data_IF_025745396365
#
_entry.id   IF_025745396365
#
_cell.length_a   1.000
_cell.length_b   1.000
_cell.length_c   1.000
_cell.angle_alpha   90.00
_cell.angle_beta   90.00
_cell.angle_gamma   90.00
#
_symmetry.space_group_name_H-M   'P 1'
#
loop_
_entity.id
_entity.type
_entity.pdbx_description
1 polymer ?
#
# COMPACT_ATOMS: atom_id res chain seq x y z
N UNK A 1 8.05 7.14 -30.28
CA UNK A 1 8.72 5.98 -29.88
C UNK A 1 8.18 5.06 -30.52
N UNK A 2 9.52 3.97 -30.74
CA UNK A 2 9.08 3.02 -31.66
C UNK A 2 7.92 2.15 -30.78
N UNK A 3 6.77 1.63 -31.36
CA UNK A 3 5.89 0.44 -30.54
C UNK A 3 6.19 -0.65 -29.91
N UNK A 4 6.26 -1.05 -29.05
CA UNK A 4 6.91 -2.23 -28.24
C UNK A 4 6.43 -2.96 -28.81
N UNK A 5 7.53 -4.34 -29.45
CA UNK A 5 6.49 -5.47 -29.98
C UNK A 5 6.38 -7.10 -28.70
N UNK A 6 5.00 -6.28 -27.83
CA UNK A 6 4.82 -7.12 -26.65
C UNK A 6 5.09 -8.89 -27.24
N UNK A 7 4.30 -8.80 -28.21
CA UNK A 7 4.03 -10.38 -28.81
C UNK A 7 5.39 -10.95 -29.35
N UNK A 8 6.45 -10.27 -29.64
CA UNK A 8 7.70 -10.73 -29.45
C UNK A 8 8.79 -10.62 -28.45
N UNK A 9 8.28 -9.93 -27.71
CA UNK A 9 8.73 -10.29 -26.36
C UNK A 9 7.81 -11.13 -25.43
N UNK A 10 7.02 -11.50 -25.29
CA UNK A 10 6.26 -12.54 -25.13
C UNK A 10 6.83 -14.04 -25.54
N UNK A 11 6.82 -14.08 -26.73
CA UNK A 11 7.60 -14.99 -27.59
C UNK A 11 8.97 -15.64 -26.79
N UNK A 12 9.60 -14.58 -27.02
CA UNK A 12 10.97 -14.46 -26.47
C UNK A 12 11.47 -15.43 -24.99
N UNK A 13 10.19 -14.46 -24.30
CA UNK A 13 9.82 -15.20 -22.34
C UNK A 13 9.75 -16.78 -22.70
N UNK A 14 8.80 -16.68 -23.16
CA UNK A 14 8.03 -18.17 -22.80
C UNK A 14 9.25 -19.31 -23.68
N UNK A 15 9.61 -19.04 -24.79
CA UNK A 15 10.74 -19.96 -25.41
C UNK A 15 12.13 -20.27 -24.34
N UNK A 16 12.67 -19.18 -23.40
CA UNK A 16 13.38 -18.95 -22.22
C UNK A 16 13.03 -19.77 -21.07
N UNK A 17 11.65 -19.47 -20.87
CA UNK A 17 11.05 -20.08 -19.99
C UNK A 17 10.85 -21.66 -20.07
N UNK A 18 11.47 -22.72 -21.36
CA UNK A 18 11.15 -24.14 -21.46
C UNK A 18 9.92 -24.35 -22.65
N UNK A 19 9.28 -23.48 -23.09
CA UNK A 19 8.35 -23.50 -23.89
C UNK A 19 7.22 -23.42 -23.40
N UNK A 20 5.62 -23.58 -24.09
CA UNK A 20 4.57 -23.47 -23.38
C UNK A 20 4.19 -24.43 -22.36
N UNK A 21 5.16 -25.91 -22.66
CA UNK A 21 4.06 -26.92 -22.18
C UNK A 21 4.91 -26.84 -20.35
N UNK A 22 5.61 -25.66 -20.27
CA UNK A 22 6.76 -25.98 -19.28
C UNK A 22 6.10 -24.89 -18.26
N UNK A 23 4.93 -24.38 -18.73
CA UNK A 23 4.40 -22.91 -18.01
C UNK A 23 2.90 -23.44 -17.46
N UNK A 24 2.79 -23.87 -16.67
CA UNK A 24 1.55 -24.20 -15.53
C UNK A 24 0.40 -22.68 -15.47
N UNK A 25 0.93 -21.48 -15.29
CA UNK A 25 0.37 -20.22 -15.03
C UNK A 25 1.02 -19.23 -15.48
N UNK A 26 0.54 -18.25 -15.76
CA UNK A 26 1.07 -16.83 -15.80
C UNK A 26 -0.09 -15.71 -15.01
N UNK A 27 0.83 -15.48 -14.26
CA UNK A 27 -0.13 -13.92 -13.63
C UNK A 27 0.81 -12.86 -13.77
N UNK A 28 0.09 -11.36 -13.70
CA UNK A 28 1.14 -10.27 -13.61
C UNK A 28 0.52 -9.34 -12.29
N UNK A 29 1.75 -8.83 -11.74
CA UNK A 29 1.33 -7.37 -11.03
C UNK A 29 1.78 -5.85 -11.49
N UNK A 30 1.94 -4.53 -11.05
CA UNK A 30 2.13 -3.80 -11.75
C UNK A 30 3.17 -3.69 -12.21
N UNK A 31 4.43 -4.32 -12.50
CA UNK A 31 5.70 -4.28 -13.22
C UNK A 31 6.10 -5.43 -13.21
N UNK A 32 5.85 -6.83 -12.82
CA UNK A 32 5.83 -7.94 -13.38
C UNK A 32 5.12 -9.20 -13.71
N UNK A 33 5.61 -10.07 -14.77
CA UNK A 33 5.01 -11.08 -15.18
C UNK A 33 5.49 -11.77 -14.58
N UNK A 34 4.84 -13.41 -13.61
CA UNK A 34 5.11 -13.99 -12.93
C UNK A 34 4.63 -15.38 -14.03
N UNK A 35 5.33 -16.65 -13.66
CA UNK A 35 5.58 -17.64 -14.04
C UNK A 35 5.48 -18.49 -13.05
N UNK A 36 4.69 -19.75 -13.22
CA UNK A 36 5.17 -21.27 -12.55
C UNK A 36 5.06 -22.23 -13.47
N UNK A 37 6.30 -22.59 -13.05
CA UNK A 37 6.83 -23.65 -13.89
C UNK A 37 6.53 -24.74 -13.50
N UNK A 38 6.40 -26.15 -14.53
CA UNK A 38 6.41 -27.69 -14.05
C UNK A 38 7.92 -28.20 -13.96
N UNK A 39 9.00 -27.53 -14.81
CA UNK A 39 10.05 -27.91 -14.54
C UNK A 39 11.11 -27.04 -14.36
N UNK A 40 11.63 -26.37 -12.96
CA UNK A 40 12.41 -25.42 -13.08
C UNK A 40 13.52 -25.45 -13.63
N UNK A 41 14.46 -26.65 -14.06
CA UNK A 41 15.87 -26.58 -14.26
C UNK A 41 16.02 -25.94 -16.24
N UNK A 42 14.23 -25.74 -16.72
CA UNK A 42 14.21 -25.53 -18.14
C UNK A 42 14.29 -23.71 -17.65
N UNK A 43 14.30 -22.98 -17.04
CA UNK A 43 14.29 -21.33 -17.37
C UNK A 43 15.43 -21.08 -17.12
N UNK A 44 15.84 -20.65 -18.56
CA UNK A 44 17.44 -19.87 -18.50
C UNK A 44 17.19 -18.29 -17.88
N UNK A 45 17.47 -18.02 -16.98
CA UNK A 45 17.31 -16.90 -15.92
C UNK A 45 18.19 -15.59 -16.88
N UNK A 46 19.48 -16.10 -17.65
CA UNK A 46 20.21 -14.73 -18.04
C UNK A 46 19.56 -14.79 -19.83
N UNK A 47 19.17 -15.81 -20.30
CA UNK A 47 18.52 -15.52 -21.59
C UNK A 47 17.23 -14.47 -21.60
N UNK A 48 16.68 -15.24 -20.33
CA UNK A 48 15.14 -14.31 -20.48
C UNK A 48 15.77 -13.04 -19.63
N UNK A 49 16.72 -12.41 -19.47
CA UNK A 49 17.22 -10.87 -18.78
C UNK A 49 17.77 -10.59 -20.09
N UNK A 50 17.90 -11.43 -21.47
CA UNK A 50 18.48 -10.88 -22.91
C UNK A 50 17.30 -10.50 -23.36
N UNK A 51 16.19 -10.84 -23.39
CA UNK A 51 15.04 -10.45 -24.28
C UNK A 51 14.64 -8.93 -24.46
N UNK A 52 14.51 -7.89 -25.12
CA UNK A 52 14.44 -7.02 -25.40
C UNK A 52 13.22 -6.49 -24.60
N UNK A 53 13.46 -5.38 -23.56
CA UNK A 53 12.58 -5.15 -22.88
C UNK A 53 12.14 -5.60 -21.48
N UNK A 54 12.67 -7.00 -21.17
CA UNK A 54 13.07 -7.13 -19.93
C UNK A 54 14.07 -6.53 -19.17
N UNK A 55 13.78 -5.77 -17.75
CA UNK A 55 14.98 -5.45 -17.01
C UNK A 55 15.52 -6.25 -15.87
N UNK A 56 15.01 -6.90 -15.55
CA UNK A 56 15.49 -8.28 -14.70
C UNK A 56 14.98 -9.47 -14.63
N UNK A 57 14.73 -10.19 -13.45
CA UNK A 57 14.39 -11.63 -13.27
C UNK A 57 14.96 -11.91 -12.04
N UNK A 58 13.60 -12.20 -10.97
CA UNK A 58 13.92 -12.48 -9.68
C UNK A 58 12.95 -13.61 -9.63
N UNK A 59 13.64 -14.40 -9.08
CA UNK A 59 13.48 -16.12 -8.58
C UNK A 59 12.99 -16.06 -7.00
N UNK A 60 11.76 -16.16 -6.43
CA UNK A 60 11.64 -16.18 -5.55
C UNK A 60 10.52 -17.28 -5.15
N UNK A 61 10.55 -17.97 -4.07
CA UNK A 61 9.09 -18.75 -3.41
C UNK A 61 8.81 -19.90 -4.75
N UNK A 62 9.36 -19.73 -5.39
CA UNK A 62 9.23 -21.32 -7.23
C UNK A 62 8.41 -20.27 -8.18
N UNK A 63 8.57 -19.58 -7.89
CA UNK A 63 8.07 -18.47 -8.63
C UNK A 63 8.83 -17.59 -9.55
N UNK A 64 8.93 -17.14 -10.82
CA UNK A 64 10.22 -16.85 -11.90
C UNK A 64 8.97 -15.48 -12.15
N UNK A 65 10.07 -14.67 -11.69
CA UNK A 65 8.94 -12.87 -11.76
C UNK A 65 10.24 -12.32 -13.19
N UNK A 66 9.33 -12.15 -14.25
CA UNK A 66 10.72 -10.97 -14.95
C UNK A 66 9.21 -9.71 -14.68
N UNK A 67 10.42 -8.76 -14.39
CA UNK A 67 10.44 -7.48 -14.06
C UNK A 67 10.26 -6.72 -15.38
N UNK A 68 9.06 -5.69 -15.87
CA UNK A 68 9.19 -5.35 -17.16
C UNK A 68 9.21 -4.27 -16.66
N UNK A 69 8.39 -3.45 -16.11
CA UNK A 69 7.90 -2.28 -15.40
C UNK A 69 6.47 -2.51 -16.02
N UNK A 70 6.11 -0.66 -15.92
CA UNK A 70 4.27 -0.43 -16.58
C UNK A 70 3.59 -0.70 -17.45
N UNK A 71 4.57 -1.47 -18.25
CA UNK A 71 3.78 -2.16 -19.49
C UNK A 71 3.49 -3.90 -19.40
N UNK A 72 3.95 -4.41 -18.27
CA UNK A 72 3.53 -5.92 -17.89
C UNK A 72 2.19 -5.86 -18.09
N UNK A 73 1.17 -5.13 -17.91
CA UNK A 73 -0.26 -5.75 -18.56
C UNK A 73 -0.53 -5.85 -19.97
N UNK A 74 -0.15 -4.93 -20.74
CA UNK A 74 0.11 -5.30 -22.47
C UNK A 74 1.15 -6.48 -22.51
N UNK A 75 2.00 -6.69 -22.23
CA UNK A 75 3.01 -7.69 -22.19
C UNK A 75 2.32 -9.00 -21.88
N UNK A 76 1.44 -9.46 -20.77
CA UNK A 76 0.53 -10.21 -20.14
C UNK A 76 -0.89 -10.24 -21.24
N UNK A 77 -1.48 -9.58 -21.58
CA UNK A 77 -2.39 -10.09 -22.55
C UNK A 77 -1.54 -10.36 -23.82
N UNK A 78 -0.73 -10.70 -24.30
CA UNK A 78 0.01 -11.43 -25.17
C UNK A 78 0.61 -12.63 -25.03
N UNK A 79 0.85 -13.03 -23.67
CA UNK A 79 1.62 -14.07 -23.07
C UNK A 79 -0.08 -15.11 -22.72
N UNK A 80 -0.56 -14.31 -21.96
CA UNK A 80 -2.03 -15.56 -22.31
C UNK A 80 -3.33 -15.45 -23.78
N UNK A 81 -2.84 -15.03 -24.84
CA UNK A 81 -3.55 -14.95 -25.94
C UNK A 81 -2.64 -16.63 -26.38
N UNK A 82 -1.76 -17.06 -25.89
CA UNK A 82 -0.95 -18.26 -26.57
C UNK A 82 -1.75 -19.33 -25.64
N UNK A 83 -2.11 -20.21 -26.26
CA UNK A 83 -2.98 -21.43 -26.45
C UNK A 83 -2.04 -22.29 -25.33
N UNK A 84 -2.64 -22.89 -24.01
CA UNK A 84 -2.04 -23.75 -23.26
C UNK A 84 -1.16 -23.10 -21.83
N UNK A 85 -1.35 -21.77 -21.42
CA UNK A 85 -1.24 -20.96 -20.69
C UNK A 85 -2.15 -20.76 -19.77
N UNK A 86 -2.27 -21.03 -18.56
CA UNK A 86 -3.56 -20.34 -17.79
C UNK A 86 -3.13 -19.32 -17.18
N UNK A 87 -4.35 -18.69 -17.58
CA UNK A 87 -4.41 -17.06 -17.41
C UNK A 87 -4.86 -16.44 -15.64
N UNK A 88 -3.93 -16.69 -14.73
CA UNK A 88 -4.26 -16.32 -13.45
C UNK A 88 -4.83 -14.64 -13.16
N UNK A 89 -4.72 -13.81 -14.20
CA UNK A 89 -5.20 -12.36 -13.93
C UNK A 89 -4.23 -11.60 -13.35
N UNK A 90 -4.27 -10.54 -12.82
CA UNK A 90 -3.35 -9.61 -11.85
C UNK A 90 -3.40 -10.15 -10.62
N UNK A 91 -1.76 -10.01 -10.28
CA UNK A 91 -2.05 -9.81 -8.45
C UNK A 91 -1.14 -8.76 -8.35
N UNK A 92 -1.77 -8.52 -7.06
CA UNK A 92 -1.28 -7.13 -6.25
C UNK A 92 0.45 -7.36 -6.27
N UNK A 93 1.38 -6.67 -6.07
CA UNK A 93 2.86 -7.17 -5.22
C UNK A 93 3.08 -7.19 -4.13
N UNK A 94 2.06 -6.93 -2.65
CA UNK A 94 1.57 -7.12 -1.68
C UNK A 94 1.63 -8.86 -1.63
N UNK A 95 0.91 -9.85 -2.10
CA UNK A 95 0.71 -11.15 -1.79
C UNK A 95 1.64 -11.81 -2.22
N UNK A 96 2.64 -11.35 -3.08
CA UNK A 96 3.92 -12.29 -3.20
C UNK A 96 4.87 -11.82 -1.72
N UNK A 97 5.11 -10.87 -1.75
CA UNK A 97 5.92 -10.35 -0.27
C UNK A 97 5.18 -10.98 1.10
N UNK A 98 3.84 -10.90 0.91
CA UNK A 98 2.94 -11.54 2.25
C UNK A 98 3.29 -13.13 2.39
N UNK A 99 3.60 -13.97 0.64
CA UNK A 99 3.56 -15.17 0.49
C UNK A 99 4.89 -15.65 1.39
N UNK A 100 6.19 -14.40 0.75
CA UNK A 100 7.77 -14.42 1.09
C UNK A 100 7.61 -14.94 2.29
N UNK A 101 6.58 -13.41 3.51
CA UNK A 101 7.35 -13.76 4.70
C UNK A 101 6.57 -14.26 5.46
N UNK A 102 5.33 -15.18 4.69
CA UNK A 102 4.31 -16.34 5.16
C UNK A 102 5.17 -17.45 5.19
N UNK A 103 6.25 -17.67 4.22
CA UNK A 103 7.19 -18.97 4.21
C UNK A 103 8.69 -18.99 5.16
N UNK A 104 8.93 -17.70 5.25
CA UNK A 104 10.12 -17.17 5.76
C UNK A 104 9.97 -17.73 7.66
N UNK A 105 10.08 -19.08 8.31
CA UNK A 105 10.36 -19.30 9.73
C UNK A 105 9.80 -18.80 10.88
N UNK A 106 8.08 -19.12 10.93
CA UNK A 106 7.87 -18.93 12.40
C UNK A 106 7.55 -18.00 13.15
N UNK A 107 7.44 -16.77 12.58
CA UNK A 107 7.81 -15.46 12.98
C UNK A 107 6.37 -14.46 12.97
N UNK A 108 5.56 -14.63 14.15
CA UNK A 108 4.31 -14.55 14.35
C UNK A 108 3.67 -12.88 14.20
N UNK A 109 5.10 -11.84 14.32
CA UNK A 109 5.16 -10.74 14.21
C UNK A 109 4.70 -10.57 12.27
N UNK A 110 5.65 -11.55 11.50
CA UNK A 110 5.62 -11.04 10.09
C UNK A 110 4.60 -12.22 9.46
N UNK A 111 3.46 -12.59 10.03
CA UNK A 111 2.39 -13.13 9.99
C UNK A 111 1.82 -12.26 10.04
N UNK A 112 1.76 -11.37 10.82
CA UNK A 112 0.43 -10.43 11.25
C UNK A 112 0.83 -9.33 10.10
N UNK A 113 1.80 -8.83 9.98
CA UNK A 113 2.32 -7.58 9.25
C UNK A 113 1.71 -8.04 7.47
N UNK A 114 2.52 -9.32 7.22
CA UNK A 114 2.12 -9.89 6.05
C UNK A 114 0.28 -9.75 5.81
N UNK A 115 0.03 -10.24 6.91
CA UNK A 115 -1.81 -9.62 6.93
C UNK A 115 -2.35 -8.33 7.07
N UNK A 116 -1.49 -7.74 7.75
CA UNK A 116 -2.23 -6.22 7.80
C UNK A 116 -2.08 -5.66 6.22
N UNK A 117 -1.09 -5.65 5.78
CA UNK A 117 -0.33 -4.64 4.17
C UNK A 117 -1.23 -6.08 3.59
N UNK A 118 -1.53 -7.09 3.09
CA UNK A 118 -2.39 -7.32 2.18
C UNK A 118 -3.92 -7.25 2.26
N UNK A 119 -4.28 -6.75 3.77
CA UNK A 119 -5.62 -6.43 3.71
C UNK A 119 -6.15 -4.74 3.20
N UNK A 120 -4.87 -4.07 3.46
CA UNK A 120 -5.25 -2.73 2.77
C UNK A 120 -4.36 -2.99 1.62
N UNK A 121 -3.75 -3.26 0.79
CA UNK A 121 -3.31 -3.17 -0.93
C UNK A 121 -4.66 -2.72 -1.39
N UNK A 122 -5.76 -4.07 -1.37
CA UNK A 122 -6.62 -3.62 -2.70
C UNK A 122 -7.48 -2.50 -2.15
N UNK A 123 -7.46 -1.87 -0.88
CA UNK A 123 -8.55 -1.02 -0.61
C UNK A 123 -6.95 0.38 -1.17
N UNK A 124 -5.96 0.52 -1.28
CA UNK A 124 -5.34 1.79 -1.63
C UNK A 124 -6.23 2.47 -2.29
N UNK A 125 -6.24 2.22 -3.97
CA UNK A 125 -7.34 2.87 -4.55
C UNK A 125 -8.28 3.85 -4.36
N UNK A 126 -9.02 3.31 -3.24
CA UNK A 126 -10.29 3.48 -3.09
C UNK A 126 -9.79 5.07 -1.67
N UNK A 127 -8.61 4.74 -0.64
CA UNK A 127 -8.02 5.70 -0.29
C UNK A 127 -7.51 6.81 -1.10
N UNK A 128 -6.76 6.53 -2.39
CA UNK A 128 -6.37 7.53 -3.16
C UNK A 128 -6.97 8.23 -3.50
N UNK A 129 -8.37 7.71 -3.87
CA UNK A 129 -9.37 8.56 -4.74
C UNK A 129 -9.87 9.45 -4.00
N UNK A 130 -10.11 8.91 -2.39
CA UNK A 130 -10.93 9.77 -1.48
C UNK A 130 -9.58 10.94 -1.14
N UNK A 131 -8.34 10.62 -0.49
CA UNK A 131 -7.71 11.22 -0.12
C UNK A 131 -7.44 12.77 -1.17
N UNK A 132 -7.41 12.18 -2.36
CA UNK A 132 -6.69 13.36 -3.29
C UNK A 132 -8.38 14.12 -3.17
N UNK A 133 -9.10 13.68 -3.45
CA UNK A 133 -10.54 14.88 -3.49
C UNK A 133 -10.64 15.57 -2.40
N UNK A 134 -9.96 15.39 -1.12
CA UNK A 134 -9.75 16.03 -0.34
C UNK A 134 -8.80 16.68 0.30
N UNK A 135 -7.55 16.11 -0.65
CA UNK A 135 -7.03 17.57 -1.31
C UNK A 135 -7.05 18.88 -2.36
N UNK A 136 -7.93 18.11 -3.50
CA UNK A 136 -8.50 19.23 -4.46
C UNK A 136 -9.87 19.72 -3.41
N UNK A 137 -10.86 19.31 -2.56
CA UNK A 137 -11.62 20.25 -1.89
C UNK A 137 -10.71 21.32 -0.82
N UNK A 138 -9.43 21.05 -0.18
CA UNK A 138 -8.85 21.90 0.30
C UNK A 138 -8.40 23.19 -0.71
N UNK A 139 -7.91 23.18 -1.61
CA UNK A 139 -7.42 24.22 -2.23
C UNK A 139 -8.66 24.83 -3.18
N UNK A 140 -10.08 24.06 -3.64
CA UNK A 140 -11.17 25.08 -3.90
C UNK A 140 -11.75 25.56 -2.87
N UNK A 141 -11.60 25.71 -1.48
CA UNK A 141 -11.94 26.05 -0.43
C UNK A 141 -11.12 27.34 0.39
N UNK A 142 -9.86 27.30 0.35
CA UNK A 142 -8.34 27.64 1.29
C UNK A 142 -8.25 28.46 -0.33
N UNK A 143 -7.77 27.99 -1.74
CA UNK A 143 -7.39 28.99 -2.57
C UNK A 143 -8.67 29.61 -3.57
N UNK A 144 -9.42 28.93 -3.67
CA UNK A 144 -10.42 29.43 -4.93
C UNK A 144 -11.90 30.27 -4.19
N UNK A 145 -11.80 29.75 -3.02
CA UNK A 145 -12.99 30.77 -1.69
C UNK A 145 -14.01 29.92 -2.07
N UNK A 146 -14.26 28.40 -2.54
CA UNK A 146 -14.95 27.84 -2.98
C UNK A 146 -16.47 27.72 -1.51
N UNK A 147 -17.40 28.36 -1.19
CA UNK A 147 -18.29 28.24 0.03
C UNK A 147 -18.71 26.60 0.27
N UNK A 148 -18.25 26.17 1.86
CA UNK A 148 -18.49 25.20 2.53
C UNK A 148 -20.12 24.84 2.39
N UNK A 149 -21.09 25.90 2.18
CA UNK A 149 -22.43 25.36 1.69
C UNK A 149 -22.91 25.11 0.22
N UNK A 150 -21.64 25.34 -1.20
CA UNK A 150 -21.91 25.38 -2.12
C UNK A 150 -22.19 23.94 -2.38
N UNK A 151 -23.40 23.54 -3.50
CA UNK A 151 -23.46 21.71 -3.87
C UNK A 151 -22.33 20.62 -4.21
N UNK A 152 -21.02 21.80 -4.73
CA UNK A 152 -19.77 21.52 -5.45
C UNK A 152 -19.05 21.04 -4.29
N UNK A 153 -19.04 21.96 -3.17
CA UNK A 153 -17.87 21.35 -1.57
C UNK A 153 -19.24 20.31 -0.82
N UNK A 154 -20.33 20.14 -1.00
CA UNK A 154 -21.01 19.04 -0.30
C UNK A 154 -20.41 17.78 -1.26
N UNK A 155 -20.71 17.75 -2.76
CA UNK A 155 -20.49 16.48 -3.19
C UNK A 155 -18.56 16.31 -3.27
N UNK A 156 -17.63 16.99 -3.26
CA UNK A 156 -16.62 16.62 -2.75
C UNK A 156 -16.02 16.15 -1.60
N UNK A 157 -16.70 16.90 -0.96
CA UNK A 157 -16.43 16.39 0.55
C UNK A 157 -17.58 15.18 0.85
N UNK A 158 -18.18 14.55 0.16
CA UNK A 158 -18.77 13.09 0.56
C UNK A 158 -17.92 12.17 -0.14
N UNK A 159 -17.36 12.66 -1.41
CA UNK A 159 -16.34 11.54 -1.81
C UNK A 159 -15.80 11.20 -1.35
N UNK A 160 -14.67 12.12 -0.42
CA UNK A 160 -13.65 12.23 0.38
C UNK A 160 -14.10 11.82 1.75
N UNK A 161 -15.45 11.74 2.37
CA UNK A 161 -15.60 11.66 3.76
C UNK A 161 -16.65 9.95 3.54
N UNK A 162 -16.84 9.58 2.68
CA UNK A 162 -17.48 8.43 2.08
C UNK A 162 -16.44 6.84 2.10
N UNK A 163 -14.95 7.53 1.82
CA UNK A 163 -14.33 6.68 1.00
C UNK A 163 -13.31 6.00 2.83
N UNK A 164 -13.50 7.41 4.01
CA UNK A 164 -13.03 6.82 5.50
C UNK A 164 -14.03 6.72 6.47
N UNK A 165 -15.03 7.03 6.01
CA UNK A 165 -16.55 6.58 6.60
C UNK A 165 -16.72 5.59 6.90
N UNK A 166 -16.62 4.74 5.48
CA UNK A 166 -17.01 3.35 5.01
C UNK A 166 -16.07 2.13 5.27
N UNK A 167 -14.67 2.98 5.78
CA UNK A 167 -13.68 1.84 5.80
C UNK A 167 -13.60 0.62 6.51
N UNK A 168 -14.53 0.57 7.61
CA UNK A 168 -14.74 -0.64 7.79
C UNK A 168 -15.17 -1.92 6.88
N UNK A 169 -16.07 -1.13 6.11
CA UNK A 169 -16.92 -2.07 4.65
C UNK A 169 -15.85 -2.73 3.71
N UNK A 170 -14.36 -1.62 3.45
CA UNK A 170 -13.36 -1.92 2.66
C UNK A 170 -12.70 -3.15 3.00
N UNK A 171 -12.12 -3.20 4.19
CA UNK A 171 -11.15 -3.18 5.22
C UNK A 171 -11.84 -4.68 5.46
N UNK A 172 -13.50 -5.19 5.84
CA UNK A 172 -13.80 -6.37 5.88
C UNK A 172 -13.81 -7.57 5.16
N UNK A 173 -14.33 -6.48 3.50
CA UNK A 173 -13.85 -7.22 2.53
C UNK A 173 -12.75 -8.14 2.04
N UNK A 174 -11.55 -7.48 2.04
CA UNK A 174 -10.15 -7.52 1.72
C UNK A 174 -10.25 -8.59 2.65
N UNK A 175 -9.88 -8.41 4.17
CA UNK A 175 -9.55 -9.27 5.16
C UNK A 175 -10.28 -10.49 5.06
N UNK A 176 -11.37 -10.63 4.76
CA UNK A 176 -12.29 -11.91 4.40
C UNK A 176 -11.99 -12.58 2.85
N UNK A 177 -11.50 -11.89 2.20
CA UNK A 177 -10.74 -12.25 0.83
C UNK A 177 -9.56 -12.53 1.19
N UNK A 178 -8.82 -12.19 1.86
CA UNK A 178 -7.56 -12.88 2.24
C UNK A 178 -7.40 -13.61 3.27
N UNK A 179 -8.22 -14.22 4.10
CA UNK A 179 -8.44 -15.32 4.63
C UNK A 179 -9.23 -16.37 4.07
N UNK A 180 -9.58 -16.43 2.82
CA UNK A 180 -10.17 -17.25 2.02
C UNK A 180 -11.45 -17.64 2.36
N UNK A 181 -12.20 -16.63 3.28
CA UNK A 181 -13.60 -16.59 3.45
C UNK A 181 -14.70 -15.95 2.48
N UNK A 182 -15.65 -15.36 3.16
CA UNK A 182 -16.49 -14.71 1.71
C UNK A 182 -16.55 -13.51 1.92
N UNK A 183 -15.90 -12.90 1.08
CA UNK A 183 -15.25 -11.32 1.22
C UNK A 183 -17.01 -10.59 1.36
N UNK A 184 -18.18 -10.56 0.88
CA UNK A 184 -19.15 -9.89 0.82
C UNK A 184 -20.10 -10.28 2.35
N UNK A 185 -19.69 -10.83 3.34
CA UNK A 185 -19.47 -11.71 4.77
C UNK A 185 -18.56 -10.28 5.41
N UNK A 186 -18.02 -10.36 5.05
CA UNK A 186 -16.75 -9.32 5.84
C UNK A 186 -17.50 -8.20 5.96
N UNK A 187 -17.51 -7.47 4.20
CA UNK A 187 -18.41 -6.37 3.92
C UNK A 187 -19.15 -5.99 4.88
N UNK A 188 -20.28 -7.41 4.63
CA UNK A 188 -21.56 -7.43 5.70
C UNK A 188 -21.27 -6.30 7.17
N UNK A 189 -20.30 -7.17 7.66
CA UNK A 189 -19.86 -7.13 9.84
C UNK A 189 -19.36 -5.51 9.25
N UNK A 190 -18.72 -5.08 8.52
CA UNK A 190 -18.31 -3.75 8.56
C UNK A 190 -19.50 -2.50 8.20
N UNK A 191 -20.34 -3.31 7.55
CA UNK A 191 -21.61 -2.33 7.45
C UNK A 191 -22.76 -2.36 8.63
N UNK A 192 -22.37 -3.25 9.44
CA UNK A 192 -23.56 -3.37 10.46
C UNK A 192 -22.64 -2.83 11.67
N UNK A 193 -20.92 -2.75 11.71
CA UNK A 193 -20.54 -2.16 12.42
C UNK A 193 -21.02 -0.21 12.34
N UNK A 194 -20.89 0.12 11.16
CA UNK A 194 -21.72 1.45 11.01
C UNK A 194 -23.17 1.89 11.00
N UNK A 195 -23.97 0.80 11.45
CA UNK A 195 -25.53 0.89 10.80
C UNK A 195 -25.78 1.78 12.21
N UNK A 196 -26.38 2.58 12.07
CA UNK A 196 -26.91 3.89 13.21
C UNK A 196 -27.27 3.16 14.24
N UNK A 197 -27.93 2.13 14.18
CA UNK A 197 -28.51 1.86 15.88
C UNK A 197 -27.15 0.98 16.22
N UNK A 198 -26.20 0.93 16.02
CA UNK A 198 -25.31 0.32 16.82
C UNK A 198 -23.99 1.38 16.55
N UNK A 199 -23.25 1.68 15.37
CA UNK A 199 -22.22 3.45 15.55
C UNK A 199 -22.76 4.11 16.94
N UNK A 200 -21.46 4.13 17.37
CA UNK A 200 -21.63 5.15 18.83
C UNK A 200 -23.08 4.76 19.75
N UNK A 201 -23.79 4.27 19.53
CA UNK A 201 -25.41 3.61 19.88
C UNK A 201 -24.74 3.61 21.71
N UNK A 202 -25.58 4.50 22.58
CA UNK A 202 -25.32 3.98 24.21
C UNK A 202 -26.95 3.17 24.13
N UNK A 203 -26.44 2.56 25.50
CA UNK A 203 -27.39 1.80 26.07
C UNK A 203 -28.37 0.59 25.43
N UNK A 204 -27.00 0.19 24.69
CA UNK A 204 -27.22 -1.40 23.70
C UNK A 204 -26.81 -2.24 24.69
N UNK A 205 -27.86 -3.46 24.75
CA UNK A 205 -27.37 -4.13 25.14
C UNK A 205 -28.07 -5.80 24.12
N UNK A 206 -27.26 -7.11 24.39
CA UNK A 206 -27.94 -8.32 23.64
C UNK A 206 -27.89 -9.04 24.54
N UNK A 207 -29.17 -9.57 25.19
CA UNK A 207 -29.91 -10.71 26.40
C UNK A 207 -29.03 -9.74 27.58
N UNK A 208 -29.32 -8.78 27.42
CA UNK A 208 -28.72 -7.83 29.22
C UNK A 208 -26.93 -8.05 29.26
N UNK A 209 -26.13 -8.77 28.42
CA UNK A 209 -25.28 -8.01 28.33
C UNK A 209 -24.64 -6.62 27.44
N UNK A 210 -24.22 -5.59 28.60
CA UNK A 210 -23.82 -4.82 27.93
C UNK A 210 -23.32 -4.49 26.54
N UNK A 211 -23.44 -4.13 25.71
CA UNK A 211 -22.31 -3.19 24.75
C UNK A 211 -21.97 -2.18 24.53
N UNK A 212 -20.78 -1.60 24.75
CA UNK A 212 -19.69 -0.34 24.88
C UNK A 212 -20.17 0.09 23.81
N UNK A 213 -20.56 1.21 24.05
CA UNK A 213 -20.85 2.56 22.49
C UNK A 213 -19.48 2.96 22.20
N UNK A 214 -18.99 2.55 20.86
CA UNK A 214 -18.25 2.73 20.18
C UNK A 214 -18.30 3.23 19.01
N UNK A 215 -17.92 4.57 18.31
CA UNK A 215 -18.05 4.87 16.75
C UNK A 215 -17.12 3.91 16.11
N UNK A 216 -17.42 3.65 15.20
CA UNK A 216 -16.62 2.39 13.82
C UNK A 216 -16.31 2.95 12.62
N UNK A 217 -17.02 3.79 13.09
CA UNK A 217 -15.94 4.68 11.65
C UNK A 217 -14.85 5.11 11.48
N UNK A 218 -14.22 4.91 10.11
CA UNK A 218 -12.94 5.04 10.22
C UNK A 218 -11.81 4.26 10.80
N UNK A 219 -12.61 3.50 11.84
CA UNK A 219 -11.68 2.53 12.44
C UNK A 219 -11.06 1.62 11.62
N UNK A 220 -10.23 0.25 12.35
CA UNK A 220 -9.85 -0.92 11.30
C UNK A 220 -9.92 -2.03 12.72
N UNK A 221 -9.42 -2.17 13.51
CA UNK A 221 -8.78 -3.51 14.20
C UNK A 221 -10.52 -3.84 14.88
N UNK A 222 -11.15 -2.85 15.27
CA UNK A 222 -12.85 -4.02 15.26
C UNK A 222 -12.65 -4.77 14.16
N UNK A 223 -12.84 -4.20 13.04
CA UNK A 223 -13.57 -5.13 12.01
C UNK A 223 -12.44 -6.19 11.59
N UNK A 224 -11.00 -5.88 11.30
CA UNK A 224 -10.13 -7.15 11.27
C UNK A 224 -10.63 -8.09 12.35
N UNK A 225 -9.99 -8.04 13.71
CA UNK A 225 -10.86 -9.01 14.86
C UNK A 225 -11.62 -9.58 14.41
N UNK A 226 -12.73 -9.16 14.40
CA UNK A 226 -14.44 -9.55 13.70
C UNK A 226 -14.33 -10.60 12.62
N UNK A 227 -13.29 -10.22 11.98
CA UNK A 227 -13.43 -10.63 10.41
C UNK A 227 -12.77 -12.23 10.83
N UNK A 228 -11.55 -11.95 11.52
CA UNK A 228 -10.94 -13.24 12.18
C UNK A 228 -11.44 -14.30 12.28
N UNK A 229 -12.37 -13.70 13.36
CA UNK A 229 -13.51 -14.58 14.41
C UNK A 229 -14.00 -15.27 13.04
N UNK A 230 -15.25 -14.25 12.36
CA UNK A 230 -15.85 -14.74 11.43
C UNK A 230 -14.93 -15.75 10.43
N UNK A 231 -14.15 -15.78 9.91
CA UNK A 231 -13.63 -16.79 9.13
C UNK A 231 -13.61 -17.66 9.93
N UNK A 232 -13.18 -17.75 11.40
CA UNK A 232 -12.93 -19.56 11.41
C UNK A 232 -14.33 -20.29 11.61
N UNK A 233 -15.46 -19.15 12.29
CA UNK A 233 -16.97 -19.80 12.31
C UNK A 233 -17.24 -20.20 10.81
N UNK A 234 -17.22 -19.41 9.81
CA UNK A 234 -17.51 -19.47 8.80
C UNK A 234 -16.88 -20.68 8.19
N UNK A 235 -15.13 -21.30 8.19
CA UNK A 235 -15.16 -22.26 7.39
C UNK A 235 -15.49 -23.49 8.26
N UNK A 236 -16.11 -23.41 9.85
CA UNK A 236 -16.22 -24.33 10.57
C UNK A 236 -17.62 -24.79 10.10
N UNK A 237 -18.63 -23.82 10.09
CA UNK A 237 -20.03 -23.56 9.61
C UNK A 237 -19.94 -24.63 7.67
N UNK A 238 -19.07 -23.98 6.94
CA UNK A 238 -19.05 -24.69 5.48
C UNK A 238 -18.51 -25.99 5.63
N UNK A 239 -17.47 -26.67 6.84
CA UNK A 239 -17.50 -28.08 6.83
C UNK A 239 -18.31 -29.06 7.26
N UNK A 240 -19.38 -28.65 8.13
CA UNK A 240 -20.61 -29.01 9.04
C UNK A 240 -21.79 -29.22 8.40
N UNK A 241 -22.23 -28.30 7.92
CA UNK A 241 -23.42 -28.00 7.37
C UNK A 241 -23.77 -28.99 5.83
N UNK A 242 -24.76 -29.54 5.70
CA UNK A 242 -25.08 -30.26 4.85
C UNK A 242 -24.95 -29.62 3.25
N UNK A 243 -24.89 -30.10 2.14
CA UNK A 243 -24.79 -28.84 0.83
C UNK A 243 -25.80 -27.90 0.52
N UNK A 244 -27.09 -28.83 0.55
CA UNK A 244 -28.48 -28.46 0.06
C UNK A 244 -28.78 -27.28 1.20
N UNK A 245 -28.29 -26.90 2.62
CA UNK A 245 -28.79 -26.29 3.74
C UNK A 245 -27.26 -25.01 3.62
N UNK A 246 -25.97 -25.57 3.21
CA UNK A 246 -25.16 -24.57 2.96
C UNK A 246 -25.72 -22.85 2.60
N UNK A 247 -25.97 -22.40 1.26
CA UNK A 247 -26.55 -21.48 0.99
C UNK A 247 -26.95 -20.50 1.96
N UNK A 248 -27.79 -21.35 2.64
CA UNK A 248 -29.05 -20.39 3.84
C UNK A 248 -28.27 -20.21 5.29
N UNK A 249 -28.19 -21.66 5.50
CA UNK A 249 -27.78 -21.43 7.27
C UNK A 249 -26.26 -21.14 7.38
N UNK A 250 -24.86 -21.11 6.63
CA UNK A 250 -24.20 -20.66 6.73
C UNK A 250 -24.04 -19.24 6.41
N UNK A 251 -24.43 -18.51 6.05
CA UNK A 251 -24.18 -16.87 6.58
C UNK A 251 -24.93 -16.41 7.41
N UNK A 252 -26.18 -16.73 7.51
CA UNK A 252 -27.10 -16.93 8.58
C UNK A 252 -26.35 -17.32 9.86
N UNK A 253 -26.26 -18.77 10.24
CA UNK A 253 -25.33 -18.43 11.64
C UNK A 253 -24.01 -17.93 12.01
N UNK A 254 -23.35 -17.90 10.46
CA UNK A 254 -21.88 -16.92 10.30
C UNK A 254 -21.93 -15.59 11.06
N UNK A 255 -23.03 -14.93 10.86
CA UNK A 255 -23.75 -13.42 11.33
C UNK A 255 -24.16 -13.26 12.65
N UNK A 256 -25.01 -14.54 12.90
CA UNK A 256 -25.62 -14.21 14.26
C UNK A 256 -24.51 -14.40 15.18
N UNK A 257 -23.59 -15.28 14.93
CA UNK A 257 -22.45 -15.97 16.19
C UNK A 257 -21.28 -14.57 16.09
N UNK A 258 -21.31 -14.03 15.57
CA UNK A 258 -19.86 -13.14 14.57
C UNK A 258 -20.51 -11.50 15.09
N UNK A 259 -21.64 -11.33 14.89
CA UNK A 259 -21.94 -10.08 15.09
C UNK A 259 -21.94 -9.97 16.97
N UNK A 260 -22.38 -10.40 17.79
CA UNK A 260 -22.36 -9.78 18.83
C UNK A 260 -21.26 -10.36 19.87
N UNK A 261 -20.29 -11.41 19.70
CA UNK A 261 -18.80 -11.49 20.06
C UNK A 261 -18.41 -10.09 19.33
N UNK A 262 -18.39 -9.58 17.79
CA UNK A 262 -17.44 -8.82 17.54
C UNK A 262 -17.99 -7.06 18.23
N UNK A 263 -19.52 -7.41 18.83
CA UNK A 263 -19.99 -6.16 20.10
C UNK A 263 -19.36 -6.03 20.63
N UNK A 264 -19.68 -6.84 21.65
CA UNK A 264 -19.42 -7.25 23.17
C UNK A 264 -17.64 -7.17 23.70
N UNK A 265 -16.87 -8.36 22.45
CA UNK A 265 -15.84 -8.38 23.01
C UNK A 265 -14.39 -8.00 21.75
N UNK A 266 -14.63 -8.18 20.52
CA UNK A 266 -13.71 -7.61 19.68
C UNK A 266 -13.65 -6.28 19.28
N UNK A 267 -15.29 -6.06 19.55
CA UNK A 267 -14.89 -4.71 19.14
C UNK A 267 -14.07 -3.70 19.96
N UNK A 268 -14.64 -3.77 21.71
CA UNK A 268 -14.14 -3.09 22.58
C UNK A 268 -12.50 -3.39 22.54
N UNK A 269 -12.04 -4.64 22.35
CA UNK A 269 -10.24 -4.91 22.28
C UNK A 269 -10.01 -4.13 21.10
N UNK A 270 -10.91 -4.27 20.02
CA UNK A 270 -9.72 -3.75 18.99
C UNK A 270 -10.15 -1.99 19.10
N UNK A 271 -11.10 -1.26 19.32
CA UNK A 271 -10.76 -0.04 19.72
C UNK A 271 -9.48 0.01 20.93
N UNK A 272 -9.80 -0.37 21.67
CA UNK A 272 -8.19 -0.33 22.85
C UNK A 272 -7.33 -0.48 22.44
N UNK A 273 -7.31 -1.42 21.71
CA UNK A 273 -5.51 -1.68 20.72
C UNK A 273 -5.41 -0.28 19.48
N UNK A 274 -6.21 0.31 18.99
CA UNK A 274 -6.02 1.23 18.31
C UNK A 274 -5.18 2.39 19.23
N UNK A 275 -6.18 2.55 20.15
CA UNK A 275 -5.70 3.74 21.25
C UNK A 275 -4.62 3.73 21.52
N UNK A 276 -4.27 2.22 22.03
CA UNK A 276 -3.21 2.27 22.57
C UNK A 276 -1.65 2.25 21.62
N UNK A 277 -2.05 2.40 20.32
CA UNK A 277 -1.08 2.18 18.95
C UNK A 277 -0.87 3.94 18.98
N UNK A 278 -2.49 4.37 18.79
CA UNK A 278 -2.18 5.88 18.67
C UNK A 278 -1.49 6.34 19.93
N UNK A 279 -1.87 6.19 20.80
CA UNK A 279 -0.81 7.09 21.54
C UNK A 279 0.25 6.60 21.91
N UNK A 280 0.63 5.67 22.09
CA UNK A 280 2.10 5.08 22.22
C UNK A 280 2.94 5.79 21.04
N UNK A 281 2.44 6.01 19.00
CA UNK A 281 3.02 6.47 18.43
C UNK A 281 3.18 8.02 18.95
N UNK A 282 2.10 8.27 18.82
CA UNK A 282 2.14 9.70 19.19
C UNK A 282 3.18 10.52 20.14
N UNK A 283 2.93 9.91 21.63
CA UNK A 283 3.72 9.73 22.36
C UNK A 283 5.67 9.68 22.68
N UNK A 284 5.62 8.38 21.26
CA UNK A 284 7.00 8.60 21.08
C UNK A 284 7.48 9.91 20.41
N UNK A 285 6.37 10.60 19.04
CA UNK A 285 6.87 11.79 18.51
C UNK A 285 6.83 12.57 18.97
N UNK A 286 6.25 13.09 20.43
CA UNK A 286 6.09 14.25 21.22
C UNK A 286 7.10 14.12 21.72
N UNK A 287 8.14 12.77 22.49
CA UNK A 287 9.10 13.09 22.86
C UNK A 287 10.30 13.24 21.95
N UNK A 288 10.75 13.00 20.96
CA UNK A 288 11.29 13.23 20.06
C UNK A 288 11.21 13.29 18.85
N UNK A 289 10.46 14.49 18.05
CA UNK A 289 9.98 14.39 16.71
C UNK A 289 10.55 14.64 15.32
N UNK A 290 11.98 15.33 15.89
CA UNK A 290 12.75 15.22 14.48
C UNK A 290 13.37 14.01 13.90
N UNK A 291 13.70 13.06 15.04
CA UNK A 291 14.15 11.65 15.36
C UNK A 291 13.12 10.76 14.89
N UNK A 292 11.78 10.55 15.17
CA UNK A 292 10.78 9.52 15.05
C UNK A 292 10.53 9.73 13.80
N UNK A 293 10.42 11.25 13.18
CA UNK A 293 9.71 11.64 11.60
C UNK A 293 11.57 11.04 10.48
N UNK A 294 12.77 11.37 10.59
CA UNK A 294 13.59 11.13 10.16
C UNK A 294 13.87 9.16 9.99
N UNK A 295 13.32 8.42 11.31
CA UNK A 295 13.39 6.95 11.00
C UNK A 295 11.93 6.90 10.09
N UNK A 296 11.24 7.06 10.17
CA UNK A 296 10.11 6.76 9.03
C UNK A 296 10.87 7.00 7.81
N UNK A 297 10.96 8.69 7.29
CA UNK A 297 12.22 8.76 6.30
C UNK A 297 13.19 8.04 5.85
N UNK A 298 13.84 7.36 6.99
CA UNK A 298 15.13 6.61 6.10
C UNK A 298 14.68 4.93 5.83
N UNK A 299 13.84 4.63 6.55
CA UNK A 299 13.31 3.34 6.57
C UNK A 299 12.20 3.04 5.18
N UNK A 300 11.56 4.13 5.00
CA UNK A 300 10.57 4.00 3.76
C UNK A 300 11.34 3.51 2.45
N UNK A 301 11.80 3.73 2.23
CA UNK A 301 12.44 2.76 0.84
C UNK A 301 12.41 1.70 1.23
N UNK A 302 12.99 0.95 2.17
CA UNK A 302 13.06 -0.33 2.74
C UNK A 302 11.68 -1.32 2.77
N UNK A 303 10.63 -0.39 3.63
CA UNK A 303 9.64 -0.80 3.96
C UNK A 303 8.84 -0.64 2.73
N UNK A 304 8.87 0.07 1.78
CA UNK A 304 8.33 -0.42 0.02
C UNK A 304 8.89 -1.48 -0.58
N UNK A 305 10.31 -2.10 -0.24
CA UNK A 305 10.73 -2.93 -0.82
C UNK A 305 10.31 -4.38 -0.06
N UNK A 306 10.18 -4.24 0.93
CA UNK A 306 9.53 -5.72 1.93
C UNK A 306 7.99 -5.52 1.74
N UNK A 307 6.99 -4.78 1.15
CA UNK A 307 5.51 -4.71 1.30
C UNK A 307 5.09 -4.46 2.17
N UNK A 308 5.98 -3.77 3.43
CA UNK A 308 5.93 -3.49 4.66
C UNK A 308 4.88 -2.04 4.73
N UNK A 309 5.30 -1.35 3.90
CA UNK A 309 4.22 0.45 3.91
C UNK A 309 3.10 0.44 3.92
N UNK A 310 2.14 -0.72 3.87
CA UNK A 310 0.96 -0.57 3.83
C UNK A 310 0.52 -0.50 5.47
N UNK A 311 1.23 -1.60 6.06
CA UNK A 311 1.26 -2.19 7.02
C UNK A 311 1.05 -0.88 8.30
N UNK A 312 1.85 0.11 7.86
CA UNK A 312 1.44 1.34 8.75
C UNK A 312 0.12 2.37 8.37
N UNK A 313 -0.55 1.93 7.97
CA UNK A 313 -1.97 2.46 7.31
C UNK A 313 -3.04 2.22 8.93
N UNK A 314 -3.26 1.42 9.47
CA UNK A 314 -4.00 1.46 10.60
C UNK A 314 -3.48 2.34 11.60
N UNK A 315 -1.77 2.95 11.63
CA UNK A 315 -1.12 3.59 12.47
C UNK A 315 -1.85 4.94 12.12
N UNK A 316 -1.52 5.22 10.72
CA UNK A 316 -1.69 6.42 10.59
C UNK A 316 -3.84 6.65 10.80
N UNK A 317 -4.81 5.77 10.48
CA UNK A 317 -5.76 6.06 11.07
C UNK A 317 -5.86 6.37 12.62
N UNK A 318 -5.20 5.41 13.13
CA UNK A 318 -5.21 5.88 14.52
C UNK A 318 -5.17 7.71 14.99
N UNK A 319 -3.94 7.68 14.90
CA UNK A 319 -3.28 8.96 14.35
C UNK A 319 -4.74 9.85 14.26
N UNK A 320 -5.19 10.05 12.61
CA UNK A 320 -6.16 11.08 12.37
C UNK A 320 -7.35 10.77 13.65
N UNK A 321 -7.28 9.71 13.58
CA UNK A 321 -8.91 9.77 14.88
C UNK A 321 -8.60 10.46 16.16
N UNK A 322 -7.14 10.10 16.44
CA UNK A 322 -6.82 10.79 17.96
C UNK A 322 -6.62 12.30 17.74
N UNK A 323 -5.90 12.87 16.79
CA UNK A 323 -5.21 14.42 17.04
C UNK A 323 -5.59 14.83 15.49
N UNK A 324 -6.80 14.34 14.84
CA UNK A 324 -7.14 15.02 13.47
C UNK A 324 -5.81 15.33 12.92
N UNK A 325 -4.81 14.54 12.56
CA UNK A 325 -3.75 14.64 11.71
C UNK A 325 -2.46 13.93 12.24
N UNK A 326 -1.86 13.18 10.56
CA UNK A 326 -0.34 12.36 10.66
C UNK A 326 1.13 13.53 10.92
N UNK A 327 1.12 13.88 11.68
CA UNK A 327 2.66 13.86 12.37
C UNK A 327 3.83 13.03 12.00
N UNK A 328 3.29 11.86 11.72
CA UNK A 328 4.59 10.77 11.64
C UNK A 328 4.72 10.36 10.91
N UNK A 329 3.64 9.54 10.31
CA UNK A 329 4.03 8.27 9.18
C UNK A 329 3.86 9.01 7.77
N UNK A 330 3.03 9.47 7.22
CA UNK A 330 2.71 10.36 6.07
C UNK A 330 3.31 11.38 6.06
N UNK A 331 3.75 11.72 6.99
CA UNK A 331 4.72 13.07 7.03
C UNK A 331 6.21 12.52 6.81
N UNK A 332 6.69 11.44 7.33
CA UNK A 332 8.18 11.01 6.98
C UNK A 332 8.34 10.24 5.79
N UNK A 333 7.00 9.85 5.40
CA UNK A 333 7.07 9.29 3.75
C UNK A 333 7.22 10.21 2.92
N UNK A 334 6.49 11.28 2.97
CA UNK A 334 6.55 12.13 1.91
C UNK A 334 8.12 12.54 1.42
N UNK A 335 9.16 13.10 2.22
CA UNK A 335 10.17 13.72 2.03
C UNK A 335 10.96 11.87 1.25
N UNK A 336 10.64 10.61 2.12
CA UNK A 336 11.45 9.78 1.61
C UNK A 336 10.83 9.60 0.10
N UNK A 337 9.43 9.33 -0.28
CA UNK A 337 8.92 9.09 -1.60
C UNK A 337 9.58 9.81 -2.85
N UNK A 338 9.86 11.42 -2.25
CA UNK A 338 10.10 12.27 -3.27
C UNK A 338 11.91 11.78 -3.38
N UNK A 339 12.57 11.79 -2.05
CA UNK A 339 14.03 11.65 -2.04
C UNK A 339 14.32 10.40 -3.20
N UNK A 340 13.28 9.07 -3.25
CA UNK A 340 13.00 8.33 -4.16
C UNK A 340 13.38 8.44 -5.41
N UNK A 341 12.41 9.57 -5.61
CA UNK A 341 12.52 10.67 -6.93
C UNK A 341 13.58 11.20 -7.44
N UNK A 342 14.65 11.69 -6.42
CA UNK A 342 15.52 12.29 -6.59
C UNK A 342 16.61 11.07 -7.26
N UNK A 343 16.48 10.27 -6.44
CA UNK A 343 17.61 9.55 -6.45
C UNK A 343 17.70 8.44 -7.74
N UNK A 344 16.47 8.14 -8.42
CA UNK A 344 16.15 7.41 -9.95
C UNK A 344 16.47 8.86 -10.92
N UNK A 345 16.02 9.71 -10.84
CA UNK A 345 16.65 10.95 -11.49
C UNK A 345 18.07 11.07 -11.78
N UNK A 346 19.24 10.62 -10.74
CA UNK A 346 20.33 10.83 -10.48
C UNK A 346 20.81 9.32 -11.04
N UNK A 347 20.30 8.24 -10.94
CA UNK A 347 20.81 7.28 -11.41
C UNK A 347 20.43 7.10 -12.99
N UNK A 348 19.68 7.48 -13.61
CA UNK A 348 19.53 7.38 -14.14
C UNK A 348 20.46 8.83 -15.33
N UNK A 349 20.73 9.35 -14.81
CA UNK A 349 22.51 10.15 -15.52
C UNK A 349 23.70 10.02 -15.52
N UNK A 350 23.43 8.76 -15.02
CA UNK A 350 25.20 7.89 -14.58
C UNK A 350 24.79 6.45 -15.52
N UNK A 351 23.93 6.25 -15.77
CA UNK A 351 23.50 4.94 -17.06
C UNK A 351 23.75 4.99 -18.54
N UNK A 352 24.51 3.90 -18.67
CA UNK A 352 25.01 4.29 -19.88
C UNK A 352 23.69 3.50 -21.27
N UNK A 353 22.67 2.84 -20.61
CA UNK A 353 22.15 1.98 -21.09
C UNK A 353 21.02 2.85 -21.21
N UNK A 354 20.08 3.07 -22.74
CA UNK A 354 19.28 3.80 -23.03
C UNK A 354 17.75 3.10 -22.46
N UNK A 355 17.85 2.18 -22.44
CA UNK A 355 16.41 1.43 -21.37
C UNK A 355 16.44 1.75 -20.06
N UNK A 356 17.43 1.67 -19.06
CA UNK A 356 17.84 1.70 -17.86
C UNK A 356 17.85 3.14 -17.42
N UNK A 357 18.52 3.66 -18.36
CA UNK A 357 18.00 5.36 -17.91
C UNK A 357 16.13 5.90 -18.30
N UNK A 358 15.67 5.07 -19.20
CA UNK A 358 14.12 5.45 -19.69
C UNK A 358 13.50 5.01 -18.36
N UNK A 359 13.56 3.47 -18.18
CA UNK A 359 13.33 3.48 -16.63
C UNK A 359 13.18 3.93 -15.54
N UNK A 360 14.50 4.71 -15.10
CA UNK A 360 15.02 5.64 -14.03
C UNK A 360 14.45 6.51 -13.72
N UNK A 361 14.18 7.20 -15.27
CA UNK A 361 13.28 8.83 -15.01
C UNK A 361 11.98 8.41 -15.09
N UNK A 362 11.27 7.40 -16.21
CA UNK A 362 9.54 7.10 -15.49
C UNK A 362 9.43 6.79 -13.92
N UNK A 363 10.43 5.99 -13.21
CA UNK A 363 10.41 5.58 -11.95
C UNK A 363 10.57 6.57 -11.27
N UNK A 364 11.50 7.58 -11.47
CA UNK A 364 11.75 9.03 -10.75
C UNK A 364 10.39 9.76 -10.69
N UNK A 365 10.12 10.23 -11.71
CA UNK A 365 8.57 10.40 -12.05
C UNK A 365 7.58 10.18 -10.90
N UNK A 366 7.32 8.80 -11.01
CA UNK A 366 6.31 8.73 -10.35
C UNK A 366 6.61 8.27 -9.26
N UNK A 367 7.88 8.42 -8.63
CA UNK A 367 8.21 8.46 -7.31
C UNK A 367 8.12 9.80 -6.63
N UNK A 368 8.25 11.47 -7.43
CA UNK A 368 8.16 12.30 -7.33
C UNK A 368 6.16 12.33 -6.70
N UNK A 369 5.65 12.12 -7.54
CA UNK A 369 4.05 11.61 -7.19
C UNK A 369 3.68 10.84 -6.25
N UNK A 370 4.48 10.03 -5.70
CA UNK A 370 4.11 9.10 -4.40
C UNK A 370 4.31 7.96 -4.71
N UNK A 371 4.55 7.60 -6.00
CA UNK A 371 4.44 5.84 -6.38
C UNK A 371 5.69 5.69 -6.68
N UNK A 372 5.89 4.94 -5.48
CA UNK A 372 7.68 4.43 -5.36
C UNK A 372 8.12 3.21 -6.00
N UNK A 373 7.21 2.43 -5.93
CA UNK A 373 7.34 1.16 -6.22
C UNK A 373 8.16 0.32 -7.80
N UNK A 374 8.12 1.56 -8.55
CA UNK A 374 8.65 1.33 -9.96
C UNK A 374 10.13 1.73 -9.76
N UNK A 375 10.36 2.91 -8.34
CA UNK A 375 11.69 2.92 -8.40
C UNK A 375 12.37 2.57 -7.40
N UNK A 376 12.14 2.03 -6.23
CA UNK A 376 12.36 1.04 -5.18
C UNK A 376 12.51 -0.35 -6.04
N UNK A 377 11.92 -1.22 -6.58
CA UNK A 377 12.20 -2.43 -7.41
C UNK A 377 12.82 -2.20 -8.76
N UNK A 378 12.97 -1.82 -9.43
CA UNK A 378 13.50 -1.01 -10.73
C UNK A 378 14.91 -0.22 -10.63
N UNK A 379 14.58 0.93 -9.83
CA UNK A 379 16.23 1.05 -9.29
C UNK A 379 17.29 0.86 -8.30
N UNK A 380 16.55 1.27 -7.47
CA UNK A 380 17.46 1.25 -6.04
C UNK A 380 17.88 -0.09 -5.83
N UNK A 381 17.09 -0.95 -5.82
CA UNK A 381 17.59 -2.54 -5.02
C UNK A 381 18.44 -2.90 -6.42
N UNK A 382 18.56 -2.63 -7.90
CA UNK A 382 19.30 -2.97 -8.60
C UNK A 382 20.80 -2.57 -8.40
N UNK A 383 21.24 -1.54 -7.95
CA UNK A 383 22.68 -1.08 -7.51
C UNK A 383 21.77 -0.59 -6.27
N UNK A 384 23.22 -0.67 -5.41
CA UNK A 384 23.20 -0.24 -3.62
C UNK A 384 23.42 1.24 -3.68
N UNK A 385 24.13 2.23 -4.54
CA UNK A 385 24.02 3.62 -4.13
C UNK A 385 22.88 4.50 -4.26
N UNK A 386 21.84 3.92 -5.38
CA UNK A 386 20.49 4.76 -5.25
C UNK A 386 19.41 4.55 -3.91
N UNK A 387 20.11 3.09 -3.11
CA UNK A 387 19.26 3.41 -2.09
C UNK A 387 19.54 4.21 -1.16
N UNK A 388 21.12 4.13 -0.89
CA UNK A 388 21.39 4.57 0.26
C UNK A 388 21.60 6.29 -0.12
N UNK A 389 21.15 6.56 -1.13
CA UNK A 389 21.07 8.10 -1.55
C UNK A 389 19.47 8.22 -1.32
N UNK A 390 18.60 7.32 -1.40
CA UNK A 390 17.09 8.01 -1.23
C UNK A 390 16.99 8.24 0.38
N UNK A 391 17.66 6.95 0.78
CA UNK A 391 17.59 7.20 2.46
C UNK A 391 18.43 8.20 3.13
N UNK A 392 19.38 8.72 2.42
CA UNK A 392 20.01 9.96 2.99
C UNK A 392 18.72 11.17 2.70
N UNK A 393 18.50 11.22 1.36
CA UNK A 393 17.62 12.36 1.56
C UNK A 393 16.33 12.42 2.19
N UNK A 394 15.66 11.20 2.36
CA UNK A 394 14.38 10.57 3.34
C UNK A 394 14.62 11.19 4.85
N UNK A 395 15.93 10.45 4.92
CA UNK A 395 16.36 10.78 6.13
C UNK A 395 16.57 12.22 7.00
N UNK A 396 17.25 12.90 5.84
CA UNK A 396 17.53 14.36 6.18
C UNK A 396 15.95 15.48 6.37
N UNK A 397 15.34 14.98 4.64
CA UNK A 397 13.94 15.20 5.18
C UNK A 397 12.79 15.36 5.93
N UNK A 398 13.20 13.88 6.77
CA UNK A 398 12.48 13.55 7.49
C UNK A 398 12.58 14.10 8.97
N UNK A 399 14.05 14.70 9.26
CA UNK A 399 14.64 15.21 10.21
C UNK A 399 13.93 16.74 9.80
N UNK A 400 14.17 17.43 9.17
CA UNK A 400 13.89 18.64 9.19
C UNK A 400 12.13 18.70 8.93
N UNK A 401 11.37 17.51 8.65
CA UNK A 401 9.63 17.67 8.98
C UNK A 401 9.59 17.44 10.33
N UNK A 402 10.39 17.07 11.18
CA UNK A 402 10.66 16.72 12.26
C UNK A 402 10.60 17.86 13.04
N UNK A 403 11.33 18.81 12.63
CA UNK A 403 12.18 20.05 13.32
C UNK A 403 11.08 21.41 13.04
N UNK A 404 11.06 21.13 12.13
CA UNK A 404 9.82 22.57 11.49
C UNK A 404 8.21 22.20 11.72
N UNK A 405 7.93 20.91 12.40
CA UNK A 405 6.84 20.61 12.59
C UNK A 405 5.99 20.22 11.62
N UNK A 406 6.37 20.13 10.64
CA UNK A 406 5.17 19.37 9.11
C UNK A 406 4.32 18.17 9.47
N UNK A 407 3.27 18.47 9.10
CA UNK A 407 2.07 17.49 9.25
C UNK A 407 1.18 17.27 8.23
N UNK A 408 0.48 16.03 8.07
CA UNK A 408 -0.36 16.08 7.16
C UNK A 408 -1.49 15.98 7.51
N UNK A 409 -3.26 16.83 7.11
CA UNK A 409 -4.25 16.46 7.78
C UNK A 409 -5.15 16.14 6.72
N UNK A 410 -4.71 15.58 5.41
CA UNK A 410 -5.36 14.67 5.26
C UNK A 410 -4.68 13.42 4.45
N UNK A 411 -5.38 12.16 4.70
CA UNK A 411 -4.75 10.74 4.07
C UNK A 411 -4.78 10.86 2.48
N UNK A 412 -3.91 10.92 2.22
CA UNK A 412 -3.03 10.65 0.41
C UNK A 412 -1.74 10.31 0.66
N UNK A 413 -1.74 9.46 -0.85
CA UNK A 413 -0.23 9.49 -1.13
C UNK A 413 1.00 10.52 -1.15
N UNK A 414 1.80 9.92 -0.20
CA UNK A 414 3.02 11.07 0.10
C UNK A 414 3.92 11.44 -0.57
N UNK A 415 3.73 12.87 -0.99
CA UNK A 415 4.80 13.34 -2.34
C UNK A 415 4.01 14.27 -2.91
N UNK A 416 4.20 14.66 -4.37
CA UNK A 416 4.35 16.46 -5.00
C UNK A 416 2.88 16.79 -4.81
N UNK A 417 1.77 15.62 -5.56
CA UNK A 417 0.65 15.41 -5.82
C UNK A 417 -0.38 15.72 -4.57
N UNK A 418 0.26 15.18 -3.29
CA UNK A 418 -0.58 15.53 -1.84
C UNK A 418 -0.27 16.74 -1.57
N UNK A 419 0.83 17.76 -1.85
CA UNK A 419 0.77 19.07 -1.57
C UNK A 419 -0.47 19.43 -0.70
N UNK A 420 -1.25 19.44 -0.99
CA UNK A 420 -2.70 20.31 -0.63
C UNK A 420 -3.18 19.38 0.08
N UNK A 421 -2.87 18.45 0.98
CA UNK A 421 -3.20 17.91 2.02
C UNK A 421 -2.15 18.08 3.28
N UNK A 422 -1.42 19.17 2.77
CA UNK A 422 -0.47 19.89 3.97
C UNK A 422 -1.02 21.10 4.50
N UNK A 423 -1.91 21.49 3.60
CA UNK A 423 -2.93 22.64 3.91
C UNK A 423 -3.70 22.63 5.31
N UNK A 424 -2.95 23.96 6.30
CA UNK A 424 -3.56 23.95 7.39
C UNK A 424 -5.34 24.07 7.81
N UNK A 425 -5.62 22.96 8.24
CA UNK A 425 -7.25 23.64 8.45
C UNK A 425 -7.73 25.06 9.18
N UNK A 426 -6.67 25.70 9.89
CA UNK A 426 -6.63 26.72 9.95
C UNK A 426 -6.80 27.86 9.89
N UNK A 427 -6.43 27.37 8.04
CA UNK A 427 -5.99 28.75 7.33
C UNK A 427 -4.17 29.51 7.07
N UNK A 428 -3.54 28.68 8.22
CA UNK A 428 -2.17 29.09 7.86
C UNK A 428 -1.36 28.43 6.83
N UNK A 429 -0.44 29.17 6.21
CA UNK A 429 0.34 28.98 5.13
C UNK A 429 1.49 27.98 5.38
N UNK A 430 1.85 28.24 7.12
CA UNK A 430 3.56 27.91 7.02
C UNK A 430 3.54 26.68 6.94
N UNK A 431 2.69 25.32 7.41
CA UNK A 431 2.89 24.20 6.73
C UNK A 431 2.84 23.65 5.46
N UNK A 432 2.07 24.11 5.22
CA UNK A 432 2.25 24.12 2.94
C UNK A 432 3.72 24.46 2.85
N UNK A 433 3.91 25.32 3.35
CA UNK A 433 5.43 26.07 2.94
C UNK A 433 6.49 25.23 3.47
N UNK A 434 6.43 25.10 4.58
CA UNK A 434 7.27 24.30 5.13
C UNK A 434 7.48 22.82 4.57
N UNK A 435 6.29 22.24 4.08
CA UNK A 435 6.08 20.58 3.37
C UNK A 435 7.02 20.62 1.83
N UNK A 436 6.38 22.15 1.04
CA UNK A 436 7.21 22.70 0.32
C UNK A 436 8.95 22.21 0.13
N UNK A 437 9.32 23.40 0.71
CA UNK A 437 11.03 23.08 1.36
C UNK A 437 11.30 22.08 1.21
N UNK A 438 10.59 21.31 2.21
CA UNK A 438 11.31 19.51 2.86
C UNK A 438 11.48 18.37 1.87
N UNK A 439 10.29 18.98 1.04
CA UNK A 439 9.99 17.76 -0.29
C UNK A 439 11.32 18.34 -1.46
N UNK A 440 11.55 19.28 -1.91
CA UNK A 440 12.28 19.80 -2.31
C UNK A 440 14.23 19.38 -1.69
N UNK A 441 14.00 19.70 -0.71
CA UNK A 441 15.45 19.35 0.14
C UNK A 441 15.63 18.23 0.23
N UNK A 442 14.90 17.25 -0.06
CA UNK A 442 14.73 15.45 0.32
C UNK A 442 15.15 15.11 -1.20
N UNK A 443 14.49 15.73 -2.19
CA UNK A 443 14.41 15.51 -3.72
C UNK A 443 16.00 15.74 -4.29
N UNK A 444 16.78 16.61 -3.62
CA UNK A 444 17.92 17.53 -4.12
C UNK A 444 18.88 16.88 -3.10
N UNK A 445 18.79 16.38 -2.16
CA UNK A 445 19.61 15.39 -1.02
C UNK A 445 19.84 14.02 -1.69
N UNK A 446 18.83 13.26 -1.86
CA UNK A 446 18.77 11.96 -3.20
C UNK A 446 19.35 12.24 -4.09
N UNK A 447 19.03 12.78 -5.24
CA UNK A 447 20.02 12.92 -6.12
C UNK A 447 21.48 13.52 -5.79
N UNK A 448 21.55 14.34 -5.24
CA UNK A 448 23.29 14.52 -4.99
C UNK A 448 24.08 13.73 -4.54
N UNK A 449 23.09 12.99 -2.78
CA UNK A 449 23.54 11.54 -2.62
C UNK A 449 24.01 10.26 -3.61
N UNK A 450 23.09 10.08 -4.55
CA UNK A 450 22.93 9.28 -5.16
C UNK A 450 24.20 9.47 -6.56
N UNK A 451 24.05 10.59 -7.26
CA UNK A 451 24.91 10.95 -7.93
C UNK A 451 26.49 10.98 -7.30
N UNK A 452 26.69 11.39 -6.11
CA UNK A 452 28.27 11.60 -5.60
C UNK A 452 28.50 9.49 -5.46
N UNK A 453 27.96 9.27 -5.16
CA UNK A 453 27.94 7.83 -4.36
C UNK A 453 28.21 6.92 -5.88
N UNK A 454 27.43 7.01 -6.36
CA UNK A 454 27.50 6.37 -7.99
C UNK A 454 28.84 6.45 -8.94
N UNK A 455 29.47 7.83 -9.05
CA UNK A 455 30.44 8.26 -9.63
C UNK A 455 31.76 7.77 -8.92
N UNK A 456 31.56 7.63 -7.77
CA UNK A 456 32.33 6.52 -6.90
C UNK A 456 32.37 5.56 -6.92
N UNK A 457 31.41 4.66 -7.19
CA UNK A 457 31.47 3.24 -7.43
C UNK A 457 31.46 2.92 -8.94
N UNK A 458 31.85 4.15 -10.13
CA UNK A 458 32.16 4.32 -11.18
C UNK A 458 33.43 4.12 -11.21
N UNK A 459 34.11 5.13 -11.08
CA UNK A 459 35.69 5.05 -10.46
C UNK A 459 36.25 3.89 -9.55
N UNK A 460 36.16 2.73 -9.26
CA UNK A 460 36.45 2.15 -8.80
C UNK A 460 36.17 1.05 -9.65
N UNK A 461 35.59 0.59 -10.68
CA UNK A 461 35.74 -0.29 -11.75
C UNK A 461 36.63 0.10 -12.95
#
# INVERSE_FOLDING_TARGET
MAKKDYKAMAAGIIKQAGGVDNIVSATHCMTRLRLVLRDRSKFDTDAVKQVPGVLNVIIQNGEYQVVIGQDVPDLYEEVVKIDGIQAGGSVQDDEAAAKDLAQDHGNIGNAILSFIGGTFSPVIPVLVAGGLTGAVLSLLTNVFGVSAESGTYTIFYAINQATFYFLPIFIGFAAAARLKSNGFLGAFLGAILLYSSINGAEGLDFFGIPVQAISYNSTVFPVILGVLFMSVVYKFLQKHIPVFLKTIVVPLLTMLITVPVTLIVLGPIGNTVGTWLANGVYALYQAVPALAVMVIGITTPLMVFFGMNNATYPVVFALMAAVNSDPLICTGMAPANVAVGGACLAASLLSKNVEEKSVSVSAGITALCGITEPGVYGVLFSKTYPLIGAMIGGGIGGLLAGILGMTQYVISTPGFISLPAYIDPTGSSYNLIVSVIVMIVAVVLGFVATYALGKRAEAKK
#
